data_IF_419845770993
#
_entry.id   IF_419845770993
#
_cell.length_a   1.000
_cell.length_b   1.000
_cell.length_c   1.000
_cell.angle_alpha   90.00
_cell.angle_beta   90.00
_cell.angle_gamma   90.00
#
_symmetry.space_group_name_H-M   'P 1'
#
loop_
_entity.id
_entity.type
_entity.pdbx_description
1 polymer ?
#
# COMPACT_ATOMS: atom_id res chain seq x y z
N UNK A 1 5.27 2.95 9.71
CA UNK A 1 6.26 2.84 9.13
C UNK A 1 7.01 0.99 8.94
N UNK A 2 6.70 0.07 9.87
CA UNK A 2 6.53 -1.16 9.34
C UNK A 2 5.91 -1.57 8.37
N UNK A 3 4.86 -1.32 8.22
CA UNK A 3 3.08 -1.80 7.17
C UNK A 3 4.27 -1.44 5.41
N UNK A 4 5.25 0.00 5.61
CA UNK A 4 5.27 0.57 4.11
C UNK A 4 6.47 -0.06 4.14
N UNK A 5 7.14 -0.60 5.17
CA UNK A 5 8.28 -1.50 4.49
C UNK A 5 8.12 -3.05 3.57
N UNK A 6 6.93 -3.41 4.40
CA UNK A 6 6.50 -4.38 3.93
C UNK A 6 5.77 -4.29 2.37
N UNK A 7 5.31 -3.36 1.86
CA UNK A 7 4.70 -2.85 1.36
C UNK A 7 5.61 -2.16 0.26
N UNK A 8 6.71 -1.93 0.27
CA UNK A 8 8.01 -1.61 -0.77
C UNK A 8 8.53 -3.01 -0.99
N UNK A 9 8.92 -3.71 -0.25
CA UNK A 9 9.75 -4.60 -0.07
C UNK A 9 8.76 -6.07 -1.23
N UNK A 10 7.10 -6.26 -0.68
CA UNK A 10 6.38 -7.07 -1.54
C UNK A 10 5.87 -6.66 -2.76
N UNK A 11 6.17 -5.08 -2.96
CA UNK A 11 5.90 -4.72 -4.48
C UNK A 11 6.52 -4.55 -5.21
N UNK A 12 7.63 -4.93 -5.13
CA UNK A 12 9.38 -4.87 -5.75
C UNK A 12 9.24 -6.92 -6.20
N UNK A 13 8.86 -7.60 -4.55
CA UNK A 13 8.53 -8.99 -5.14
C UNK A 13 7.93 -8.81 -6.11
N UNK A 14 6.76 -8.47 -6.14
CA UNK A 14 5.26 -8.87 -6.93
C UNK A 14 5.87 -8.48 -8.95
N UNK A 15 7.14 -7.05 -8.60
CA UNK A 15 7.16 -6.50 -9.99
C UNK A 15 8.26 -8.01 -10.47
N UNK A 16 8.94 -8.40 -9.87
CA UNK A 16 9.95 -9.85 -10.00
C UNK A 16 9.11 -11.07 -10.67
N UNK A 17 7.91 -11.27 -9.73
CA UNK A 17 7.00 -12.08 -10.59
C UNK A 17 6.44 -11.99 -11.58
N UNK A 18 6.04 -10.48 -12.07
CA UNK A 18 5.76 -10.28 -13.46
C UNK A 18 6.77 -10.42 -14.27
N UNK A 19 8.32 -10.49 -13.80
CA UNK A 19 9.09 -10.87 -14.78
C UNK A 19 9.28 -11.92 -14.99
N UNK A 20 9.93 -12.73 -13.96
CA UNK A 20 10.13 -14.06 -14.08
C UNK A 20 8.55 -15.47 -13.99
N UNK A 21 7.41 -15.19 -13.67
CA UNK A 21 6.43 -15.98 -14.04
C UNK A 21 6.34 -16.89 -12.49
N UNK A 22 7.20 -17.20 -11.80
CA UNK A 22 7.48 -18.01 -10.61
C UNK A 22 6.44 -17.91 -9.79
N UNK A 23 6.21 -19.48 -9.45
CA UNK A 23 4.84 -19.40 -8.69
C UNK A 23 5.64 -19.02 -7.16
N UNK A 24 6.57 -19.92 -6.64
CA UNK A 24 7.31 -19.80 -5.42
C UNK A 24 7.48 -18.19 -5.10
N UNK A 25 7.70 -17.74 -5.85
CA UNK A 25 8.20 -16.09 -5.89
C UNK A 25 6.86 -15.37 -5.57
N UNK A 26 5.78 -15.42 -6.13
CA UNK A 26 4.37 -15.37 -6.10
C UNK A 26 4.08 -15.37 -4.67
N UNK A 27 4.07 -16.41 -3.84
CA UNK A 27 3.52 -16.95 -2.85
C UNK A 27 4.04 -15.93 -1.72
N UNK A 28 5.51 -15.82 -1.77
CA UNK A 28 6.27 -15.21 -0.80
C UNK A 28 5.44 -13.72 -1.04
N UNK A 29 6.15 -13.19 -2.27
CA UNK A 29 5.85 -11.60 -2.75
C UNK A 29 3.88 -11.14 -1.96
N UNK A 30 3.10 -12.22 -2.25
CA UNK A 30 1.98 -12.31 -1.92
C UNK A 30 1.76 -12.50 -0.22
N UNK A 31 2.33 -12.97 0.40
CA UNK A 31 2.57 -13.42 1.57
C UNK A 31 3.06 -11.81 2.56
N UNK A 32 3.85 -11.34 2.16
CA UNK A 32 4.81 -9.79 2.49
C UNK A 32 3.75 -8.72 2.17
N UNK A 33 3.13 -8.98 0.81
CA UNK A 33 2.45 -7.64 0.69
C UNK A 33 0.91 -7.55 1.59
N UNK A 34 0.31 -9.10 2.42
CA UNK A 34 -0.91 -9.60 3.00
C UNK A 34 -0.53 -8.56 4.23
N UNK A 35 0.86 -9.03 5.07
CA UNK A 35 1.27 -8.42 6.02
C UNK A 35 1.40 -7.03 6.05
N UNK A 36 1.63 -6.21 5.29
CA UNK A 36 1.69 -5.22 4.61
C UNK A 36 0.75 -4.07 4.84
N UNK A 37 0.05 -4.81 4.52
CA UNK A 37 -1.19 -4.37 3.77
C UNK A 37 -2.76 -4.29 5.16
N UNK A 38 -2.33 -5.53 6.26
CA UNK A 38 -3.13 -5.63 7.06
C UNK A 38 -3.27 -4.98 8.01
N UNK A 39 -1.28 -4.74 7.66
CA UNK A 39 -0.66 -3.64 9.33
C UNK A 39 -1.18 -2.33 9.05
N UNK A 40 -1.35 -1.83 7.70
CA UNK A 40 -1.38 -0.72 7.07
C UNK A 40 -2.98 -0.21 7.36
N UNK A 41 -4.24 -1.27 7.19
CA UNK A 41 -4.97 -1.25 7.30
C UNK A 41 -5.37 -0.85 9.37
N UNK A 42 -4.51 -1.85 10.11
CA UNK A 42 -5.07 -1.83 11.20
C UNK A 42 -4.26 -0.56 11.98
N UNK A 43 -3.49 0.39 11.32
CA UNK A 43 -3.10 1.34 11.99
C UNK A 43 -3.51 3.19 10.93
N UNK A 44 -4.41 2.75 10.02
CA UNK A 44 -5.43 3.38 9.60
C UNK A 44 -7.23 3.48 10.29
N UNK A 45 -6.97 2.96 11.27
CA UNK A 45 -7.97 2.50 11.83
C UNK A 45 -7.67 2.53 12.97
N UNK A 46 -6.99 2.68 13.84
CA UNK A 46 -6.44 3.61 14.84
C UNK A 46 -6.54 4.60 14.72
N UNK A 47 -5.51 5.54 14.09
CA UNK A 47 -5.72 6.74 13.55
C UNK A 47 -7.12 7.73 13.39
N UNK A 48 -7.99 6.93 12.55
CA UNK A 48 -9.39 7.07 12.82
C UNK A 48 -10.33 7.14 14.18
N UNK A 49 -9.48 5.90 14.98
CA UNK A 49 -10.20 5.48 15.84
C UNK A 49 -9.43 6.84 17.49
N UNK A 50 -8.60 7.68 16.85
CA UNK A 50 -8.06 8.46 17.92
C UNK A 50 -8.19 10.38 17.60
N UNK A 51 -9.05 10.13 15.94
CA UNK A 51 -9.75 11.63 16.07
C UNK A 51 -11.22 11.69 16.18
N UNK A 52 -11.54 10.12 15.89
CA UNK A 52 -13.18 10.44 16.07
C UNK A 52 -13.97 11.26 17.07
N UNK A 53 -14.71 12.05 17.44
CA UNK A 53 -15.21 12.07 18.63
C UNK A 53 -16.56 10.58 18.58
N UNK A 54 -17.21 10.57 19.96
CA UNK A 54 -17.94 9.64 20.65
C UNK A 54 -19.04 9.41 19.80
N UNK A 55 -19.52 10.28 18.82
CA UNK A 55 -20.83 10.03 17.66
C UNK A 55 -19.86 9.37 16.34
N UNK A 56 -19.11 10.17 15.66
CA UNK A 56 -18.79 9.98 14.72
C UNK A 56 -17.66 8.88 14.18
N UNK A 57 -17.60 7.57 14.70
CA UNK A 57 -16.66 6.69 14.91
C UNK A 57 -16.92 5.54 13.45
N UNK A 58 -18.47 5.69 13.36
CA UNK A 58 -18.81 4.53 13.01
C UNK A 58 -18.63 5.42 11.20
N UNK A 59 -19.07 6.81 11.19
CA UNK A 59 -19.00 7.71 10.02
C UNK A 59 -17.60 7.86 9.18
N UNK A 60 -16.75 8.22 9.70
CA UNK A 60 -15.04 7.92 9.66
C UNK A 60 -14.54 6.83 9.56
N UNK A 61 -14.89 5.88 9.98
CA UNK A 61 -14.84 4.54 9.27
C UNK A 61 -15.43 3.86 7.98
N UNK A 62 -16.67 4.12 7.77
CA UNK A 62 -17.40 4.18 6.72
C UNK A 62 -16.41 4.82 5.26
N UNK A 63 -16.07 5.87 5.66
CA UNK A 63 -15.45 6.85 4.68
C UNK A 63 -13.91 6.00 4.47
N UNK A 64 -13.45 6.10 5.55
CA UNK A 64 -11.98 5.35 5.42
C UNK A 64 -12.49 3.60 4.49
N UNK A 65 -13.07 2.96 4.74
CA UNK A 65 -12.89 1.82 4.14
C UNK A 65 -13.53 1.96 2.32
N UNK A 66 -14.33 3.52 2.32
CA UNK A 66 -15.10 3.44 1.15
C UNK A 66 -13.82 4.37 0.38
N UNK A 67 -12.59 4.75 0.69
CA UNK A 67 -11.75 5.33 0.01
C UNK A 67 -10.77 3.79 -0.08
N UNK A 68 -10.62 3.54 1.16
CA UNK A 68 -9.45 2.33 0.95
C UNK A 68 -10.06 0.84 -0.39
N UNK A 69 -10.75 0.68 -0.64
CA UNK A 69 -11.66 -0.01 -1.38
C UNK A 69 -11.89 0.39 -3.13
N UNK A 70 -11.76 1.84 -3.40
CA UNK A 70 -11.22 2.47 -4.25
C UNK A 70 -9.91 1.78 -5.24
N UNK A 71 -9.21 1.35 -4.05
CA UNK A 71 -8.19 0.51 -4.50
C UNK A 71 -7.72 -1.08 -5.41
N UNK A 72 -9.24 -1.00 -5.06
CA UNK A 72 -9.95 -2.28 -5.81
C UNK A 72 -10.37 -1.99 -7.51
N UNK A 73 -9.86 -1.01 -7.73
CA UNK A 73 -10.08 -0.58 -9.45
C UNK A 73 -9.04 -0.85 -9.90
N UNK A 74 -7.51 -0.64 -8.98
CA UNK A 74 -5.99 -0.70 -9.61
C UNK A 74 -5.83 -2.15 -10.55
N UNK A 75 -6.24 -3.14 -10.07
CA UNK A 75 -5.64 -4.04 -11.09
C UNK A 75 -5.99 -4.03 -12.59
N UNK A 76 -7.72 -3.58 -12.71
CA UNK A 76 -8.23 -3.12 -13.78
C UNK A 76 -7.80 -1.97 -14.55
N UNK A 77 -7.42 -1.12 -13.90
CA UNK A 77 -6.55 -0.25 -14.87
C UNK A 77 -5.39 -0.65 -14.70
N UNK A 78 -4.53 -1.68 -14.39
CA UNK A 78 -3.21 -1.62 -14.91
C UNK A 78 -3.10 -2.36 -15.88
N UNK A 79 -4.59 -3.35 -16.08
CA UNK A 79 -4.68 -4.28 -17.35
C UNK A 79 -5.05 -3.30 -18.59
N UNK A 80 -6.24 -2.48 -18.04
CA UNK A 80 -6.00 -1.39 -19.11
C UNK A 80 -4.83 -0.32 -19.85
N UNK A 81 -4.07 -0.15 -19.19
CA UNK A 81 -3.08 0.67 -19.07
C UNK A 81 -2.10 -0.41 -19.66
N UNK A 82 -1.61 -1.31 -19.41
CA UNK A 82 -0.87 -2.35 -20.24
C UNK A 82 -1.23 -2.82 -21.56
N UNK A 83 -2.62 -2.51 -21.99
CA UNK A 83 -3.17 -2.94 -23.18
C UNK A 83 -2.88 -2.02 -24.36
N UNK A 84 -3.31 -0.68 -23.26
CA UNK A 84 -3.12 0.38 -23.97
C UNK A 84 -2.19 1.40 -24.59
N UNK A 85 -1.20 1.00 -23.87
CA UNK A 85 0.43 1.48 -23.65
C UNK A 85 1.63 0.38 -23.74
N UNK A 86 1.79 0.51 -24.60
CA UNK A 86 3.24 -0.67 -24.92
C UNK A 86 4.02 -0.45 -24.26
N UNK A 87 4.72 0.77 -24.05
CA UNK A 87 5.78 1.18 -22.89
C UNK A 87 5.40 0.63 -20.91
N UNK A 88 4.13 0.52 -20.65
CA UNK A 88 4.20 0.48 -19.39
C UNK A 88 3.35 -1.24 -19.33
N UNK A 89 4.69 -1.77 -19.41
CA UNK A 89 4.74 -3.17 -18.92
C UNK A 89 4.09 -3.53 -17.27
N UNK A 90 3.69 -4.56 -17.03
CA UNK A 90 3.20 -4.97 -15.01
C UNK A 90 4.39 -4.78 -14.39
N UNK A 91 5.26 -5.14 -14.98
CA UNK A 91 6.43 -4.74 -13.84
C UNK A 91 7.15 -3.44 -13.61
N UNK A 92 6.43 -3.01 -14.35
CA UNK A 92 7.03 -0.94 -14.67
C UNK A 92 5.88 -0.17 -13.39
N UNK A 93 4.96 -0.69 -13.92
CA UNK A 93 3.49 -0.42 -13.11
C UNK A 93 3.89 -0.50 -11.43
N UNK A 94 3.83 -2.16 -11.11
CA UNK A 94 4.39 -2.78 -9.82
C UNK A 94 5.57 -1.76 -9.39
N UNK A 95 6.46 -1.15 -10.00
CA UNK A 95 7.75 -0.81 -9.77
C UNK A 95 7.48 0.69 -9.39
N UNK A 96 6.76 1.22 -10.21
CA UNK A 96 5.88 2.55 -9.69
C UNK A 96 5.59 2.37 -8.18
N UNK A 97 4.18 1.62 -8.24
CA UNK A 97 3.47 1.22 -6.82
C UNK A 97 4.96 1.11 -5.69
N UNK A 98 5.54 0.28 -5.98
CA UNK A 98 6.64 0.55 -4.91
C UNK A 98 7.81 1.32 -4.68
N UNK A 99 7.50 2.15 -5.70
CA UNK A 99 8.47 3.86 -5.41
C UNK A 99 7.43 4.52 -4.62
N UNK A 100 6.18 4.50 -5.04
CA UNK A 100 5.35 5.20 -4.03
C UNK A 100 4.72 4.99 -3.02
N UNK A 101 4.96 3.81 -2.88
CA UNK A 101 5.35 3.17 -1.07
C UNK A 101 6.73 3.83 -0.70
N UNK A 102 7.92 3.34 -1.09
CA UNK A 102 8.99 4.36 -0.72
C UNK A 102 8.81 5.84 -0.53
N UNK A 103 8.51 6.38 -1.31
CA UNK A 103 8.04 8.23 -0.98
C UNK A 103 7.25 8.37 0.30
N UNK A 104 6.07 7.69 0.41
CA UNK A 104 5.36 7.47 1.46
C UNK A 104 5.81 6.88 2.69
N UNK A 105 6.70 6.04 2.29
CA UNK A 105 8.14 5.69 3.63
C UNK A 105 8.96 6.54 4.33
N UNK A 106 9.07 7.66 3.12
CA UNK A 106 10.31 8.77 3.10
C UNK A 106 9.64 9.72 3.63
N UNK A 107 8.68 10.06 3.18
CA UNK A 107 7.78 11.20 4.25
C UNK A 107 7.50 10.90 5.58
N UNK A 108 7.09 9.52 6.01
CA UNK A 108 7.04 9.47 7.04
C UNK A 108 8.45 9.58 7.91
N UNK A 109 9.14 8.82 7.44
CA UNK A 109 10.46 8.79 8.32
C UNK A 109 10.76 10.26 8.82
N UNK A 110 10.78 11.49 7.80
CA UNK A 110 10.90 12.74 8.03
C UNK A 110 10.08 13.28 8.81
N UNK A 111 8.83 13.36 8.91
CA UNK A 111 7.91 13.91 9.08
C UNK A 111 7.55 13.64 10.42
N UNK A 112 7.24 12.11 10.79
CA UNK A 112 7.21 11.34 12.06
C UNK A 112 7.90 11.99 13.12
N UNK A 113 9.15 12.40 12.84
CA UNK A 113 10.19 12.87 14.04
C UNK A 113 9.54 14.42 14.47
N UNK A 114 9.10 14.48 14.19
CA UNK A 114 9.04 16.12 14.58
C UNK A 114 8.01 16.33 15.70
N UNK A 115 6.91 15.17 15.44
CA UNK A 115 6.09 15.66 16.28
C UNK A 115 5.96 14.25 17.51
N UNK A 116 7.13 13.59 17.57
CA UNK A 116 7.52 12.68 19.13
C UNK A 116 7.83 13.82 19.90
N UNK A 117 6.94 13.64 21.26
CA UNK A 117 7.36 14.68 22.45
C UNK A 117 8.82 14.26 22.74
N UNK A 118 9.77 14.60 23.04
CA UNK A 118 10.92 14.74 23.81
C UNK A 118 10.65 14.21 24.99
N UNK A 119 11.22 12.74 25.46
CA UNK A 119 11.35 12.24 26.16
C UNK A 119 11.89 13.03 27.81
#
# INVERSE_FOLDING_TARGET
>A
VVALVFLVVGMAGAALVASTLTVAIAIVAAAILGCGYGMALVSGLLEIQRIAGPDDLAGLTAVFYSITYIGFAVPALLAMLSESIPALSYTVTLLFGSAAAAACLILILFKSRSHLPSA
#
